data_IF_107662974048
#
_entry.id   IF_107662974048
#
_cell.length_a   1.000
_cell.length_b   1.000
_cell.length_c   1.000
_cell.angle_alpha   90.00
_cell.angle_beta   90.00
_cell.angle_gamma   90.00
#
_symmetry.space_group_name_H-M   'P 1'
#
loop_
_entity.id
_entity.type
_entity.pdbx_description
1 polymer ?
#
# COMPACT_ATOMS: atom_id res chain seq x y z
N UNK A 1 3.12 32.13 -18.70
CA UNK A 1 2.45 31.36 -20.08
C UNK A 1 2.16 30.32 -19.77
N UNK A 2 1.12 29.72 -18.85
CA UNK A 2 1.18 28.57 -18.10
C UNK A 2 -0.43 27.92 -18.60
N UNK A 3 -1.44 28.15 -19.53
CA UNK A 3 -2.41 27.37 -19.82
C UNK A 3 -2.74 26.61 -20.82
N UNK A 4 -1.42 26.57 -22.12
CA UNK A 4 -1.45 25.58 -22.78
C UNK A 4 -0.91 23.95 -22.13
N UNK A 5 -0.38 23.55 -21.27
CA UNK A 5 0.37 22.40 -21.00
C UNK A 5 -0.83 21.82 -19.81
N UNK A 6 -1.62 22.98 -18.71
CA UNK A 6 -2.75 22.41 -18.36
C UNK A 6 -3.88 21.77 -19.19
N UNK A 7 -4.25 22.06 -19.57
CA UNK A 7 -5.53 21.66 -20.74
C UNK A 7 -4.93 20.73 -21.22
N UNK A 8 -3.50 19.93 -21.67
CA UNK A 8 -3.35 19.02 -22.04
C UNK A 8 -3.20 17.60 -21.06
N UNK A 9 -2.63 17.71 -20.31
CA UNK A 9 -2.51 16.69 -19.30
C UNK A 9 -4.15 16.31 -18.51
N UNK A 10 -4.69 17.04 -18.16
CA UNK A 10 -5.82 16.66 -18.32
C UNK A 10 -7.06 15.86 -19.09
N UNK A 11 -6.61 16.28 -20.17
CA UNK A 11 -7.15 15.66 -21.67
C UNK A 11 -6.20 14.51 -21.40
N UNK A 12 -5.32 14.27 -21.33
CA UNK A 12 -4.65 12.64 -21.33
C UNK A 12 -5.17 12.17 -20.36
N UNK A 13 -4.97 12.82 -19.33
CA UNK A 13 -5.25 11.60 -18.00
C UNK A 13 -7.15 11.26 -18.24
N UNK A 14 -7.89 11.89 -18.90
CA UNK A 14 -9.14 11.19 -19.33
C UNK A 14 -9.07 10.54 -20.23
N UNK A 15 -8.46 10.82 -21.75
CA UNK A 15 -7.98 9.61 -22.43
C UNK A 15 -7.49 8.52 -22.17
N UNK A 16 -6.53 8.51 -21.27
CA UNK A 16 -6.25 7.41 -20.40
C UNK A 16 -7.51 6.16 -19.99
N UNK A 17 -8.28 6.85 -19.00
CA UNK A 17 -9.33 6.47 -18.75
C UNK A 17 -10.10 5.17 -19.08
N UNK A 18 -10.52 6.06 -20.61
CA UNK A 18 -11.20 5.40 -21.93
C UNK A 18 -10.16 4.96 -22.68
N UNK A 19 -8.70 4.53 -22.89
CA UNK A 19 -7.97 3.45 -23.23
C UNK A 19 -8.22 2.38 -22.21
N UNK A 20 -7.94 2.20 -21.24
CA UNK A 20 -8.02 1.54 -20.56
C UNK A 20 -9.60 0.79 -19.50
N UNK A 21 -10.15 1.28 -20.55
CA UNK A 21 -11.52 0.80 -20.38
C UNK A 21 -11.86 0.54 -18.48
N UNK A 22 -11.88 1.60 -18.01
CA UNK A 22 -12.25 1.61 -16.47
C UNK A 22 -13.24 1.50 -15.98
N UNK A 23 -13.73 1.25 -15.07
CA UNK A 23 -15.46 1.37 -14.38
C UNK A 23 -15.44 2.96 -14.35
N UNK A 24 -16.44 3.39 -15.24
CA UNK A 24 -17.19 4.59 -15.09
C UNK A 24 -18.25 5.15 -13.80
N UNK A 25 -19.04 6.03 -14.31
CA UNK A 25 -19.88 6.17 -12.52
C UNK A 25 -20.73 4.62 -12.34
N UNK A 26 -21.01 5.18 -10.96
CA UNK A 26 -21.54 3.92 -10.28
C UNK A 26 -23.24 3.68 -10.90
N UNK A 27 -23.70 2.74 -11.08
CA UNK A 27 -25.03 2.24 -11.77
C UNK A 27 -25.70 3.03 -10.66
N UNK A 28 -27.08 3.31 -11.45
CA UNK A 28 -27.95 4.13 -9.82
C UNK A 28 -28.80 3.35 -9.40
N UNK A 29 -28.78 2.19 -9.18
CA UNK A 29 -29.14 1.33 -8.23
C UNK A 29 -28.07 0.73 -7.27
N UNK A 30 -27.07 0.29 -7.31
CA UNK A 30 -25.94 0.92 -6.76
C UNK A 30 -25.73 2.39 -5.79
N UNK A 31 -25.86 3.08 -6.43
CA UNK A 31 -26.31 5.34 -5.72
C UNK A 31 -27.46 4.88 -4.62
N UNK A 32 -28.67 4.39 -5.33
CA UNK A 32 -29.57 4.16 -4.60
C UNK A 32 -29.60 3.56 -3.21
N UNK A 33 -28.88 2.28 -2.98
CA UNK A 33 -28.58 1.15 -2.03
C UNK A 33 -27.40 1.80 -1.47
N UNK A 34 -26.19 2.71 -1.34
CA UNK A 34 -25.33 3.34 -1.11
C UNK A 34 -25.84 4.52 -0.32
N UNK A 35 -26.54 5.58 -0.77
CA UNK A 35 -27.54 6.44 -0.16
C UNK A 35 -28.52 6.31 0.90
N UNK A 36 -28.88 5.39 0.82
CA UNK A 36 -30.14 4.37 1.59
C UNK A 36 -29.77 3.65 2.88
N UNK A 37 -27.99 3.01 2.65
CA UNK A 37 -27.53 2.50 3.79
C UNK A 37 -26.39 3.66 4.52
N UNK A 38 -25.98 4.88 3.58
CA UNK A 38 -25.51 5.93 4.69
C UNK A 38 -26.44 6.39 5.76
N UNK A 39 -28.12 6.41 5.24
CA UNK A 39 -28.53 7.03 6.44
C UNK A 39 -28.86 5.99 7.67
N UNK A 40 -29.74 4.61 6.96
CA UNK A 40 -29.55 3.66 8.09
C UNK A 40 -28.56 2.40 7.94
N UNK A 41 -27.25 2.29 8.70
CA UNK A 41 -26.55 1.21 8.45
C UNK A 41 -27.31 0.15 9.48
N UNK A 42 -26.67 -1.32 9.62
CA UNK A 42 -27.36 -2.10 9.97
C UNK A 42 -26.55 -2.36 11.28
N UNK A 43 -26.96 -2.18 12.47
CA UNK A 43 -26.00 -1.74 13.45
C UNK A 43 -26.11 -2.41 14.77
N UNK A 44 -27.17 -3.54 14.53
CA UNK A 44 -27.60 -4.42 15.80
C UNK A 44 -26.77 -4.64 16.91
N UNK A 45 -25.65 -4.93 16.23
CA UNK A 45 -24.48 -6.22 17.56
C UNK A 45 -23.15 -5.08 17.86
N UNK A 46 -22.86 -4.26 17.18
CA UNK A 46 -22.29 -2.80 18.19
C UNK A 46 -21.79 -2.78 18.95
N UNK A 47 -20.79 -3.41 19.68
CA UNK A 47 -20.22 -2.46 20.97
C UNK A 47 -20.06 -1.24 21.23
N UNK A 48 -20.21 -0.16 21.83
CA UNK A 48 -19.88 1.39 21.83
C UNK A 48 -18.53 1.33 22.47
N UNK A 49 -17.68 1.83 22.11
CA UNK A 49 -16.31 2.03 22.03
C UNK A 49 -15.98 3.55 21.80
N UNK A 50 -17.19 4.51 21.77
CA UNK A 50 -17.22 5.87 21.57
C UNK A 50 -16.12 6.50 22.69
N UNK A 51 -15.61 6.29 23.43
CA UNK A 51 -14.87 6.42 24.58
C UNK A 51 -13.69 6.58 24.15
N UNK A 52 -13.24 5.71 23.66
CA UNK A 52 -11.77 5.38 23.46
C UNK A 52 -11.55 6.29 22.05
N UNK A 53 -10.18 7.20 22.29
CA UNK A 53 -10.23 8.64 21.71
C UNK A 53 -8.76 7.96 20.78
N UNK A 54 -9.47 7.45 19.75
CA UNK A 54 -8.86 7.06 18.32
C UNK A 54 -8.38 8.06 17.80
N UNK A 55 -7.10 7.79 16.87
CA UNK A 55 -6.51 8.75 15.90
C UNK A 55 -6.60 8.45 14.54
N UNK A 56 -6.90 8.77 13.62
CA UNK A 56 -6.31 8.32 12.00
C UNK A 56 -4.81 9.24 11.70
N UNK A 57 -4.14 8.36 11.03
CA UNK A 57 -2.70 8.92 10.72
C UNK A 57 -2.60 8.61 8.76
N UNK A 58 -2.93 9.86 8.21
CA UNK A 58 -3.06 9.48 6.80
C UNK A 58 -2.91 11.25 6.18
N UNK A 59 -2.27 11.03 4.65
CA UNK A 59 -2.01 12.21 3.67
C UNK A 59 -3.20 13.00 4.14
N UNK A 60 -2.62 14.68 3.71
CA UNK A 60 -3.75 15.89 4.17
C UNK A 60 -4.79 15.60 3.58
N UNK A 61 -4.61 15.19 2.19
CA UNK A 61 -6.08 15.69 1.17
C UNK A 61 -7.16 13.95 1.47
N UNK A 62 -6.17 12.98 1.79
CA UNK A 62 -7.32 11.80 1.99
C UNK A 62 -8.82 11.94 2.86
N UNK A 63 -9.93 11.34 2.80
CA UNK A 63 -11.38 11.42 2.83
C UNK A 63 -12.06 10.08 2.80
N UNK A 64 -10.88 9.17 2.94
CA UNK A 64 -11.12 7.20 2.60
C UNK A 64 -10.66 6.99 3.99
N UNK A 65 -11.11 7.45 4.92
CA UNK A 65 -9.96 6.31 6.44
C UNK A 65 -10.73 5.61 6.97
N UNK A 66 -9.76 4.55 6.30
CA UNK A 66 -9.97 3.18 6.40
C UNK A 66 -9.82 2.77 8.08
N UNK A 67 -8.67 3.54 8.80
CA UNK A 67 -8.41 2.95 9.73
C UNK A 67 -8.16 4.03 11.05
N UNK A 68 -8.42 3.55 12.21
CA UNK A 68 -8.24 4.36 13.75
C UNK A 68 -7.59 3.65 14.69
N UNK A 69 -6.35 3.99 15.02
CA UNK A 69 -5.67 3.29 16.69
C UNK A 69 -5.70 4.63 17.49
N UNK A 70 -5.56 3.45 18.57
CA UNK A 70 -5.03 3.89 20.15
C UNK A 70 -4.30 3.06 20.65
N UNK A 71 -3.49 3.22 20.97
CA UNK A 71 -2.31 2.64 21.37
C UNK A 71 -1.88 2.91 23.03
N UNK A 72 -1.82 1.65 23.98
CA UNK A 72 -1.71 1.70 25.13
C UNK A 72 -0.69 0.97 26.00
N UNK A 73 0.17 1.45 27.06
CA UNK A 73 0.05 0.27 27.85
C UNK A 73 -0.47 -0.54 28.49
N UNK A 74 -0.03 -1.95 28.81
CA UNK A 74 -0.90 -2.81 29.47
C UNK A 74 -0.93 -2.69 31.07
N UNK A 75 -1.95 -2.77 31.75
CA UNK A 75 -2.35 -2.77 32.92
C UNK A 75 -1.36 -3.25 33.87
N UNK A 76 -0.99 -4.61 33.36
CA UNK A 76 -0.23 -5.32 34.21
C UNK A 76 1.10 -5.29 33.74
N UNK A 77 1.33 -4.26 33.53
CA UNK A 77 3.11 -3.66 33.06
C UNK A 77 3.20 -4.37 31.74
N UNK A 78 3.24 -5.73 31.48
CA UNK A 78 3.66 -6.70 30.52
C UNK A 78 3.40 -6.54 28.95
N UNK A 79 3.94 -5.08 28.34
CA UNK A 79 3.62 -4.62 27.32
C UNK A 79 2.73 -3.71 27.21
N UNK A 80 2.06 -3.72 25.73
CA UNK A 80 1.13 -2.79 25.22
C UNK A 80 0.20 -3.18 24.38
N UNK A 81 -0.84 -2.51 24.47
CA UNK A 81 -2.15 -3.22 23.85
C UNK A 81 -2.38 -2.16 22.60
N UNK A 82 -2.94 -2.64 21.21
CA UNK A 82 -3.30 -2.50 20.08
C UNK A 82 -4.30 -2.36 20.20
N UNK A 83 -5.33 -0.77 20.21
CA UNK A 83 -6.65 -0.57 19.49
C UNK A 83 -6.92 -0.31 17.93
N UNK A 84 -7.23 -1.06 17.36
CA UNK A 84 -7.25 -0.62 16.28
C UNK A 84 -8.02 -0.96 15.21
N UNK A 85 -9.64 -0.07 15.40
CA UNK A 85 -10.89 0.44 14.63
C UNK A 85 -10.64 0.44 12.85
N UNK A 86 -10.97 -0.72 12.33
CA UNK A 86 -11.32 -0.53 10.74
C UNK A 86 -12.70 -0.40 9.98
N UNK A 87 -12.83 0.39 9.20
CA UNK A 87 -14.00 0.60 8.43
C UNK A 87 -15.34 -0.40 8.40
N UNK A 88 -16.20 -0.77 9.24
CA UNK A 88 -16.77 -1.82 9.17
C UNK A 88 -17.70 -1.53 7.74
N UNK A 89 -17.63 -2.13 6.91
CA UNK A 89 -18.12 -2.06 5.47
C UNK A 89 -18.92 -3.15 5.24
N UNK A 90 -19.28 -3.88 5.92
CA UNK A 90 -20.60 -4.82 6.13
C UNK A 90 -21.28 -4.46 6.42
N UNK A 91 -21.69 -3.21 7.38
CA UNK A 91 -22.46 -2.58 7.89
C UNK A 91 -23.55 -1.46 7.24
N UNK A 92 -22.70 -1.74 5.87
CA UNK A 92 -22.91 -0.82 4.59
C UNK A 92 -23.47 -1.72 3.44
N UNK A 93 -22.86 -3.07 3.24
CA UNK A 93 -23.60 -3.63 2.15
C UNK A 93 -24.11 -5.14 2.35
N UNK A 94 -25.35 -4.73 1.59
CA UNK A 94 -25.86 -5.82 1.64
C UNK A 94 -25.23 -6.64 0.55
N UNK A 95 -25.21 -8.38 1.20
CA UNK A 95 -24.95 -9.38 -0.23
C UNK A 95 -25.79 -9.60 -1.05
N UNK A 96 -25.01 -9.95 -2.36
CA UNK A 96 -26.09 -10.05 -3.32
C UNK A 96 -26.64 -8.83 -4.09
N UNK A 97 -26.75 -7.31 -2.90
CA UNK A 97 -27.25 -6.08 -3.87
C UNK A 97 -26.73 -5.94 -4.90
N UNK A 98 -26.87 -4.26 -5.17
CA UNK A 98 -26.38 -3.90 -6.71
C UNK A 98 -25.11 -3.04 -6.18
N UNK A 99 -25.04 -2.78 -5.03
CA UNK A 99 -23.35 -1.85 -4.55
C UNK A 99 -22.49 -3.25 -4.63
N UNK A 100 -23.26 -4.21 -3.90
CA UNK A 100 -22.38 -5.51 -3.51
C UNK A 100 -21.77 -5.77 -5.14
N UNK A 101 -22.28 -6.23 -5.74
CA UNK A 101 -22.34 -6.74 -7.31
C UNK A 101 -20.83 -5.83 -8.24
N UNK A 102 -21.06 -4.34 -7.80
CA UNK A 102 -20.45 -3.18 -8.34
C UNK A 102 -19.01 -3.17 -7.61
N UNK A 103 -19.07 -3.67 -6.61
CA UNK A 103 -17.99 -3.81 -5.69
C UNK A 103 -16.95 -5.02 -5.92
N UNK A 104 -17.71 -6.09 -6.64
CA UNK A 104 -17.07 -6.81 -7.38
C UNK A 104 -16.36 -6.82 -8.48
N UNK A 105 -17.42 -5.95 -9.50
CA UNK A 105 -16.49 -5.53 -10.39
C UNK A 105 -15.11 -4.28 -10.40
N UNK A 106 -15.54 -3.80 -9.62
CA UNK A 106 -14.75 -2.66 -9.15
C UNK A 106 -13.15 -2.99 -8.13
N UNK A 107 -13.44 -3.90 -7.57
CA UNK A 107 -12.58 -4.86 -6.59
C UNK A 107 -11.64 -4.34 -5.96
N UNK A 108 -10.97 -2.69 -6.52
CA UNK A 108 -10.44 -2.11 -5.64
C UNK A 108 -10.46 -0.59 -6.24
N UNK A 109 -10.04 0.91 -5.36
CA UNK A 109 -10.14 1.91 -5.51
C UNK A 109 -8.97 2.36 -6.47
N UNK A 110 -8.99 2.78 -7.47
CA UNK A 110 -8.05 2.94 -8.73
C UNK A 110 -7.40 4.66 -8.86
N UNK A 111 -5.65 4.58 -7.94
CA UNK A 111 -5.88 6.40 -7.94
C UNK A 111 -5.23 7.25 -9.20
N UNK A 112 -5.50 8.51 -9.24
CA UNK A 112 -5.16 9.40 -10.88
C UNK A 112 -4.61 10.53 -10.07
N UNK A 113 -3.09 10.99 -10.82
CA UNK A 113 -2.81 12.63 -9.97
C UNK A 113 -3.81 13.45 -10.33
N UNK A 114 -5.52 13.66 -10.70
CA UNK A 114 -6.23 14.46 -10.72
C UNK A 114 -7.49 13.58 -10.27
N UNK A 115 -7.63 12.69 -9.29
CA UNK A 115 -8.85 11.87 -8.75
C UNK A 115 -8.29 10.64 -8.12
N UNK A 116 -9.86 9.63 -8.21
CA UNK A 116 -9.89 8.15 -8.25
C UNK A 116 -11.09 7.81 -8.47
N UNK A 117 -11.21 6.72 -9.13
CA UNK A 117 -12.11 5.84 -9.75
C UNK A 117 -12.26 4.86 -8.06
N UNK A 118 -13.38 5.16 -6.72
CA UNK A 118 -13.49 4.29 -5.94
C UNK A 118 -13.79 3.41 -5.90
N UNK A 119 -13.73 1.88 -5.09
CA UNK A 119 -14.05 0.85 -5.00
C UNK A 119 -15.85 1.22 -4.67
N UNK A 120 -15.94 2.01 -3.73
CA UNK A 120 -17.62 2.02 -3.04
C UNK A 120 -17.64 3.98 -3.54
N UNK A 121 -19.42 4.37 -3.90
CA UNK A 121 -19.56 5.51 -3.51
C UNK A 121 -19.17 6.82 -2.86
N UNK A 122 -19.22 7.45 -2.93
CA UNK A 122 -18.56 8.62 -1.98
C UNK A 122 -19.23 8.99 -0.95
N UNK A 123 -20.16 8.48 -0.78
CA UNK A 123 -21.32 9.14 -0.28
C UNK A 123 -20.98 7.93 1.15
N UNK A 124 -20.22 6.96 1.02
CA UNK A 124 -19.74 6.04 1.96
C UNK A 124 -18.30 6.00 1.99
N UNK A 125 -17.74 5.75 1.41
CA UNK A 125 -16.02 5.67 1.12
C UNK A 125 -15.15 6.88 1.68
N UNK A 126 -16.03 8.15 1.30
CA UNK A 126 -15.63 9.32 1.56
C UNK A 126 -16.41 10.06 3.11
N UNK A 127 -17.33 9.36 3.07
CA UNK A 127 -18.51 9.58 4.51
C UNK A 127 -19.08 8.80 5.13
N UNK A 128 -20.12 7.97 4.90
CA UNK A 128 -20.98 7.31 6.29
C UNK A 128 -19.82 6.26 6.42
N UNK A 129 -19.00 5.84 5.87
CA UNK A 129 -18.02 4.49 6.42
C UNK A 129 -16.80 4.71 6.51
N UNK A 130 -16.39 6.31 5.90
CA UNK A 130 -14.75 6.82 6.62
C UNK A 130 -14.45 7.13 7.83
N UNK A 131 -13.76 6.91 8.58
CA UNK A 131 -13.29 6.79 10.16
C UNK A 131 -13.47 8.51 10.28
N UNK A 132 -14.23 9.51 9.74
CA UNK A 132 -13.67 10.77 9.80
C UNK A 132 -13.63 11.70 11.32
N UNK A 133 -13.38 12.51 11.75
CA UNK A 133 -12.94 13.10 13.34
C UNK A 133 -14.43 13.98 13.58
N UNK A 134 -14.38 13.27 14.98
CA UNK A 134 -16.20 13.74 15.51
C UNK A 134 -17.54 12.61 15.11
N UNK A 135 -17.11 12.23 13.88
CA UNK A 135 -18.21 11.61 13.40
C UNK A 135 -18.23 10.07 14.17
N UNK A 136 -19.70 9.52 14.53
CA UNK A 136 -19.57 7.89 14.88
C UNK A 136 -19.68 7.05 13.99
N UNK A 137 -18.89 5.99 14.24
CA UNK A 137 -18.50 4.72 12.85
C UNK A 137 -18.67 3.94 12.79
N UNK A 138 -19.30 2.57 12.51
CA UNK A 138 -19.08 1.08 12.75
C UNK A 138 -17.71 0.36 12.07
N UNK A 139 -16.84 0.47 12.60
CA UNK A 139 -15.87 -0.39 13.04
C UNK A 139 -15.42 -2.00 13.51
N UNK A 140 -14.66 -3.10 12.68
CA UNK A 140 -13.81 -4.05 13.28
C UNK A 140 -13.27 -3.18 14.21
N UNK A 141 -13.36 -3.44 15.55
CA UNK A 141 -12.27 -3.16 16.52
C UNK A 141 -11.46 -4.32 16.86
N UNK A 142 -10.44 -4.77 16.55
CA UNK A 142 -9.25 -5.19 16.92
C UNK A 142 -8.82 -4.71 18.05
N UNK A 143 -8.29 -6.12 19.19
CA UNK A 143 -7.50 -5.68 20.13
C UNK A 143 -6.35 -6.32 20.15
N UNK A 144 -5.25 -6.23 19.97
CA UNK A 144 -4.17 -7.14 20.06
C UNK A 144 -3.11 -6.55 21.61
N UNK A 145 -2.86 -7.69 22.09
CA UNK A 145 -1.99 -7.46 23.41
C UNK A 145 -0.77 -7.85 22.64
N UNK A 146 0.01 -6.76 23.26
CA UNK A 146 1.50 -7.58 22.96
C UNK A 146 2.33 -7.63 23.97
N UNK A 147 3.35 -8.51 24.34
CA UNK A 147 4.03 -8.72 25.11
C UNK A 147 5.52 -7.55 25.09
N UNK A 148 6.26 -7.56 26.34
CA UNK A 148 7.80 -6.19 26.38
C UNK A 148 8.53 -6.35 24.84
N UNK A 149 8.63 -7.53 24.37
CA UNK A 149 9.36 -7.44 23.22
C UNK A 149 8.61 -7.40 21.83
N UNK A 150 7.17 -7.22 22.20
CA UNK A 150 6.27 -6.54 20.92
C UNK A 150 5.61 -7.82 20.25
N UNK A 151 6.02 -8.79 21.06
CA UNK A 151 5.06 -10.46 20.23
C UNK A 151 3.97 -9.93 20.65
N UNK A 152 2.86 -10.90 19.90
CA UNK A 152 1.53 -10.74 19.71
C UNK A 152 0.92 -11.81 20.57
N UNK A 153 0.54 -11.95 21.89
CA UNK A 153 0.03 -12.73 23.20
C UNK A 153 -1.19 -12.80 23.36
N UNK A 154 -2.67 -11.93 22.77
CA UNK A 154 -3.50 -12.26 22.33
C UNK A 154 -4.14 -11.13 21.69
N UNK A 155 -4.96 -12.26 20.77
CA UNK A 155 -6.13 -11.02 19.83
C UNK A 155 -7.57 -11.44 19.80
N UNK A 156 -8.19 -10.29 19.65
CA UNK A 156 -9.99 -10.67 19.64
C UNK A 156 -10.29 -8.99 18.61
N UNK A 157 -11.29 -9.58 17.68
CA UNK A 157 -12.05 -8.83 16.96
C UNK A 157 -13.72 -8.59 16.80
N UNK A 158 -13.97 -7.49 17.70
CA UNK A 158 -15.46 -7.35 17.48
C UNK A 158 -15.90 -6.46 16.78
N UNK A 159 -17.34 -6.19 16.71
CA UNK A 159 -18.05 -4.83 16.09
C UNK A 159 -18.51 -3.69 17.13
N UNK A 160 -17.92 -2.53 16.55
CA UNK A 160 -17.86 -1.80 17.54
C UNK A 160 -18.57 -0.26 16.89
N UNK A 161 -18.86 0.23 17.61
CA UNK A 161 -19.06 1.87 17.15
C UNK A 161 -18.15 2.77 17.79
N UNK A 162 -17.13 3.30 17.08
CA UNK A 162 -16.22 4.04 17.73
C UNK A 162 -16.66 5.53 17.43
N UNK A 163 -15.33 6.75 17.57
CA UNK A 163 -15.56 7.83 16.93
C UNK A 163 -13.80 8.32 17.04
N UNK A 164 -13.67 8.56 15.78
CA UNK A 164 -12.24 9.07 15.93
C UNK A 164 -11.76 10.85 16.35
N UNK A 165 -11.23 10.92 17.17
CA UNK A 165 -10.92 12.20 17.39
C UNK A 165 -10.17 13.67 16.56
N UNK A 166 -9.57 13.03 16.08
CA UNK A 166 -8.68 13.58 14.67
C UNK A 166 -7.94 12.73 13.83
N UNK A 167 -7.81 13.49 12.66
CA UNK A 167 -7.40 13.10 11.42
C UNK A 167 -5.72 13.67 11.85
N UNK A 168 -4.73 13.03 11.63
CA UNK A 168 -3.20 13.42 11.62
C UNK A 168 -2.44 13.49 10.32
N UNK A 169 -1.62 14.08 10.26
CA UNK A 169 -0.88 13.75 9.18
C UNK A 169 0.99 13.05 9.30
N UNK A 170 1.15 12.44 8.56
CA UNK A 170 2.60 12.04 8.95
C UNK A 170 3.86 12.96 9.33
N UNK A 171 3.60 13.94 8.81
CA UNK A 171 4.74 15.14 8.87
C UNK A 171 4.48 15.83 10.76
N UNK A 172 3.16 15.75 10.92
CA UNK A 172 3.21 16.18 11.94
C UNK A 172 3.44 15.57 12.85
N UNK A 173 2.55 14.27 13.20
CA UNK A 173 2.96 12.98 13.80
C UNK A 173 4.67 12.90 14.18
N UNK A 174 5.23 12.71 13.17
CA UNK A 174 7.02 12.78 13.07
C UNK A 174 7.34 14.01 13.68
N UNK A 175 7.09 15.06 13.79
CA UNK A 175 7.34 16.26 14.41
C UNK A 175 6.70 16.21 15.93
N UNK A 176 5.69 15.71 16.29
CA UNK A 176 5.41 15.82 17.45
C UNK A 176 5.96 14.81 18.46
N UNK A 177 6.21 13.71 17.86
CA UNK A 177 7.55 12.19 18.37
C UNK A 177 8.63 13.14 18.85
N UNK A 178 9.42 13.31 17.59
CA UNK A 178 10.84 14.15 17.89
C UNK A 178 10.71 15.21 18.81
N UNK A 179 9.85 15.90 18.98
CA UNK A 179 10.08 17.22 19.80
C UNK A 179 9.47 16.72 21.43
N UNK A 180 8.96 15.61 21.58
CA UNK A 180 8.38 14.72 22.68
C UNK A 180 7.10 15.61 23.08
N UNK A 181 6.15 16.35 22.65
CA UNK A 181 4.84 16.80 22.43
C UNK A 181 2.99 15.85 22.00
N UNK A 182 4.10 14.79 21.52
CA UNK A 182 3.35 14.03 21.45
C UNK A 182 2.59 13.40 22.78
N UNK A 183 1.00 13.28 23.05
CA UNK A 183 0.28 12.22 23.78
C UNK A 183 0.81 11.01 23.49
N UNK A 184 0.78 10.22 25.13
CA UNK A 184 0.89 8.75 25.12
C UNK A 184 0.80 8.00 24.19
N UNK A 185 -0.34 7.90 23.69
CA UNK A 185 -1.31 6.84 22.10
C UNK A 185 -0.56 7.24 21.12
N UNK A 186 0.22 8.32 20.98
CA UNK A 186 0.60 8.95 19.78
C UNK A 186 2.17 8.57 20.04
N UNK A 187 2.87 8.91 20.87
CA UNK A 187 4.18 8.73 21.38
C UNK A 187 4.49 7.03 21.28
N UNK A 188 3.61 6.16 21.99
CA UNK A 188 3.83 4.91 21.38
C UNK A 188 3.96 4.05 20.14
N UNK A 189 3.41 4.78 19.14
CA UNK A 189 3.79 4.41 17.97
C UNK A 189 5.29 4.24 17.64
N UNK A 190 5.84 4.84 17.97
CA UNK A 190 7.29 4.88 17.89
C UNK A 190 8.17 3.52 18.79
N UNK A 191 7.59 3.42 19.85
CA UNK A 191 7.91 2.16 20.94
C UNK A 191 8.03 0.93 20.30
N UNK A 192 6.34 0.98 20.20
CA UNK A 192 5.73 0.21 19.28
C UNK A 192 6.34 -0.56 18.05
N UNK A 193 6.01 0.26 16.80
CA UNK A 193 6.65 0.12 15.73
C UNK A 193 8.22 -0.09 15.58
N UNK A 194 9.39 0.37 17.12
CA UNK A 194 10.59 -0.49 16.59
C UNK A 194 10.54 -1.84 17.44
N UNK A 195 9.67 -2.25 18.11
CA UNK A 195 10.16 -3.60 18.69
C UNK A 195 9.42 -4.35 17.72
N UNK A 196 8.05 -4.12 17.11
CA UNK A 196 7.85 -4.85 15.55
C UNK A 196 8.61 -4.93 14.70
N UNK A 197 9.10 -4.04 14.09
CA UNK A 197 10.65 -4.16 13.10
C UNK A 197 11.65 -5.17 13.45
N UNK A 198 11.69 -5.08 15.02
CA UNK A 198 12.92 -5.87 15.43
C UNK A 198 12.40 -7.36 15.26
N UNK A 199 11.14 -7.46 15.87
CA UNK A 199 10.60 -9.00 15.37
C UNK A 199 9.98 -9.35 13.90
N UNK A 200 9.95 -8.24 12.89
CA UNK A 200 10.17 -8.23 11.62
C UNK A 200 11.18 -9.33 11.30
N UNK A 201 12.58 -8.35 11.90
CA UNK A 201 13.83 -9.32 11.41
C UNK A 201 14.41 -10.01 12.13
N UNK A 202 14.47 -10.38 13.14
CA UNK A 202 14.42 -11.71 13.97
C UNK A 202 13.66 -13.06 13.27
N UNK A 203 11.99 -12.32 12.40
CA UNK A 203 11.81 -14.17 11.76
C UNK A 203 12.33 -13.72 9.94
N UNK A 204 12.99 -12.81 9.44
CA UNK A 204 13.74 -12.69 8.60
C UNK A 204 12.90 -12.19 7.25
N UNK A 205 11.54 -11.71 8.11
CA UNK A 205 11.00 -10.50 6.85
C UNK A 205 11.44 -8.96 6.51
N UNK A 206 11.34 -8.69 5.37
CA UNK A 206 11.18 -7.41 5.02
C UNK A 206 10.83 -6.10 4.25
N UNK A 207 10.69 -4.96 5.27
CA UNK A 207 10.15 -4.04 4.32
C UNK A 207 11.64 -2.87 3.20
N UNK A 208 10.86 -2.82 2.57
CA UNK A 208 11.97 -1.80 1.63
C UNK A 208 11.35 -0.74 1.94
N UNK A 209 12.35 0.59 1.97
CA UNK A 209 11.92 1.70 2.22
C UNK A 209 12.55 2.61 0.77
N UNK A 210 12.04 2.03 -0.49
CA UNK A 210 12.15 2.10 -1.89
C UNK A 210 11.79 4.13 -1.91
N UNK A 211 12.60 4.99 -2.14
CA UNK A 211 12.76 6.22 -2.33
C UNK A 211 10.99 6.24 -3.45
N UNK A 212 9.96 6.80 -3.46
CA UNK A 212 8.78 6.93 -3.78
C UNK A 212 8.54 8.03 -4.82
N UNK A 213 7.85 7.64 -5.78
CA UNK A 213 8.04 8.75 -6.94
C UNK A 213 6.89 9.44 -7.25
N UNK A 214 6.33 11.16 -6.37
CA UNK A 214 5.43 11.44 -6.30
C UNK A 214 5.17 12.56 -7.05
N UNK A 215 3.98 11.99 -7.43
CA UNK A 215 2.87 13.09 -8.44
C UNK A 215 2.64 14.54 -7.71
N UNK A 216 3.07 15.53 -7.84
CA UNK A 216 2.82 16.61 -6.92
C UNK A 216 2.13 18.03 -7.29
N UNK A 217 1.00 18.37 -7.20
CA UNK A 217 0.16 19.46 -7.81
C UNK A 217 0.99 20.58 -7.04
N UNK A 218 0.93 21.86 -8.16
CA UNK A 218 1.32 22.77 -7.97
C UNK A 218 0.88 24.05 -8.41
N UNK A 219 -0.33 24.99 -8.20
CA UNK A 219 -1.04 25.81 -8.44
C UNK A 219 -1.74 25.38 -10.61
N UNK A 220 -2.12 24.29 -9.89
CA UNK A 220 -2.66 23.63 -11.21
C UNK A 220 -2.06 22.66 -12.05
N UNK A 221 -0.68 23.05 -11.90
CA UNK A 221 0.24 22.06 -12.88
C UNK A 221 0.66 21.14 -11.96
N UNK A 222 1.01 19.66 -13.04
CA UNK A 222 1.94 18.51 -11.87
C UNK A 222 3.49 18.59 -12.46
N UNK A 223 3.99 17.94 -11.18
CA UNK A 223 5.18 18.03 -11.21
C UNK A 223 5.56 16.14 -10.60
N UNK A 224 7.03 16.04 -10.57
CA UNK A 224 7.32 14.76 -10.09
C UNK A 224 8.59 15.16 -8.91
N UNK A 225 8.73 14.55 -7.80
CA UNK A 225 9.10 14.75 -6.76
C UNK A 225 9.55 13.38 -6.17
N UNK A 226 10.98 13.32 -5.65
CA UNK A 226 11.28 11.39 -4.74
C UNK A 226 10.60 12.27 -3.18
N UNK A 227 10.46 11.44 -2.57
CA UNK A 227 10.25 11.42 -1.13
C UNK A 227 10.65 10.23 -0.56
N UNK A 228 11.38 10.33 0.47
CA UNK A 228 11.69 8.86 1.30
C UNK A 228 10.78 9.35 2.37
N UNK A 229 9.92 7.94 2.51
CA UNK A 229 9.03 7.57 3.73
C UNK A 229 9.53 7.89 5.07
N UNK A 230 9.11 8.65 6.19
CA UNK A 230 8.77 9.10 7.29
C UNK A 230 8.96 7.72 8.28
N UNK A 231 9.86 7.90 9.15
CA UNK A 231 9.87 6.96 9.81
C UNK A 231 8.67 6.26 11.17
N UNK A 232 7.62 7.41 11.04
CA UNK A 232 6.34 7.60 11.53
C UNK A 232 5.15 6.45 10.70
N UNK A 233 6.03 6.31 9.01
CA UNK A 233 4.90 5.63 8.28
C UNK A 233 5.69 4.31 8.60
N UNK A 234 6.64 4.00 8.56
CA UNK A 234 6.97 2.85 8.79
C UNK A 234 6.49 2.01 10.04
N UNK A 235 6.71 2.90 10.94
CA UNK A 235 5.95 2.81 12.44
C UNK A 235 4.74 2.43 12.49
N UNK A 236 3.80 2.88 11.76
CA UNK A 236 2.18 2.64 11.30
C UNK A 236 1.92 1.79 10.31
N UNK A 237 3.02 1.23 9.40
CA UNK A 237 3.21 -0.23 8.69
C UNK A 237 3.13 -0.97 9.39
N UNK A 238 3.86 -1.02 10.11
CA UNK A 238 4.01 -2.20 11.16
C UNK A 238 2.59 -2.97 12.11
N UNK A 239 1.73 -1.43 12.47
CA UNK A 239 0.23 -2.19 12.73
C UNK A 239 -0.32 -2.38 11.83
N UNK A 240 -0.30 -2.29 11.07
CA UNK A 240 -1.31 -3.05 9.83
C UNK A 240 -0.73 -4.31 9.57
N UNK A 241 0.68 -4.31 9.57
CA UNK A 241 1.34 -5.70 9.40
C UNK A 241 0.79 -6.90 10.53
N UNK A 242 0.86 -6.17 11.99
CA UNK A 242 0.43 -6.91 12.91
C UNK A 242 -0.77 -7.32 12.69
N UNK A 243 -1.70 -6.32 12.46
CA UNK A 243 -3.39 -7.03 12.36
C UNK A 243 -3.43 -7.82 11.05
N UNK A 244 -2.99 -7.84 9.81
CA UNK A 244 -2.20 -8.98 9.00
C UNK A 244 -2.23 -10.08 9.39
N UNK A 245 -1.53 -10.45 9.76
CA UNK A 245 -0.44 -11.67 10.87
C UNK A 245 -1.54 -12.06 11.35
N UNK A 246 -2.23 -11.05 12.79
CA UNK A 246 -3.61 -11.22 13.40
C UNK A 246 -4.50 -11.96 13.18
N UNK A 247 -5.18 -11.11 11.95
CA UNK A 247 -6.07 -12.09 11.02
C UNK A 247 -5.96 -13.52 10.82
N UNK A 248 -4.58 -13.42 9.92
CA UNK A 248 -4.28 -14.70 8.99
C UNK A 248 -4.11 -15.78 9.75
N UNK A 249 -3.95 -15.59 11.41
CA UNK A 249 -3.68 -16.93 12.56
C UNK A 249 -5.00 -17.20 12.72
N UNK A 250 -5.88 -16.07 12.97
CA UNK A 250 -7.22 -16.63 13.48
C UNK A 250 -8.26 -17.10 12.85
N UNK A 251 -7.80 -16.93 11.11
CA UNK A 251 -8.55 -17.63 10.18
C UNK A 251 -7.46 -19.36 10.01
N UNK A 252 -6.52 -19.31 10.27
CA UNK A 252 -5.73 -20.74 9.96
C UNK A 252 -6.48 -21.02 11.18
N UNK A 253 -6.24 -20.77 12.71
CA UNK A 253 -6.66 -21.44 13.98
C UNK A 253 -7.98 -22.25 13.27
N UNK A 254 -9.17 -21.24 12.58
CA UNK A 254 -10.45 -21.86 12.48
C UNK A 254 -10.46 -22.60 11.34
N UNK A 255 -9.83 -22.60 10.49
CA UNK A 255 -9.67 -23.74 9.11
C UNK A 255 -10.35 -23.06 8.10
N UNK A 256 -10.86 -21.62 7.98
CA UNK A 256 -11.36 -21.25 6.82
C UNK A 256 -10.90 -20.06 6.83
N UNK A 257 -10.33 -19.57 5.70
CA UNK A 257 -9.54 -18.36 4.94
C UNK A 257 -9.33 -17.73 3.82
N UNK A 258 -8.79 -16.57 3.58
CA UNK A 258 -7.98 -16.13 2.72
C UNK A 258 -6.55 -15.49 2.88
N UNK A 259 -5.79 -15.60 2.46
CA UNK A 259 -4.42 -15.75 2.65
C UNK A 259 -3.91 -14.97 1.55
N UNK A 260 -2.86 -13.43 1.72
CA UNK A 260 -1.91 -13.06 0.79
C UNK A 260 -0.79 -13.99 0.68
N UNK A 261 -0.24 -14.78 -0.38
CA UNK A 261 0.75 -15.12 -0.31
C UNK A 261 1.89 -14.77 -1.43
N UNK A 262 3.13 -15.07 -1.11
CA UNK A 262 4.08 -14.83 -2.22
C UNK A 262 5.00 -16.17 -2.46
N UNK A 263 5.26 -16.52 -3.09
CA UNK A 263 6.00 -17.88 -3.13
C UNK A 263 7.72 -17.12 -3.01
N UNK A 264 8.20 -18.33 -1.90
CA UNK A 264 9.95 -17.77 -2.09
C UNK A 264 10.80 -17.70 -3.63
N UNK A 265 11.20 -16.45 -2.89
CA UNK A 265 12.20 -15.90 -4.04
C UNK A 265 12.95 -17.34 -4.73
N UNK A 266 12.82 -17.09 -6.30
CA UNK A 266 13.70 -18.13 -7.15
C UNK A 266 14.86 -18.56 -7.05
N UNK A 267 15.18 -19.80 -7.26
CA UNK A 267 16.59 -20.24 -6.78
C UNK A 267 17.64 -19.46 -7.64
N UNK A 268 18.69 -18.86 -7.11
CA UNK A 268 19.68 -17.78 -8.00
C UNK A 268 19.32 -16.24 -7.60
N UNK A 269 18.08 -16.30 -7.32
CA UNK A 269 17.26 -14.73 -7.33
C UNK A 269 18.74 -13.58 -6.02
N UNK A 270 18.98 -14.36 -5.12
CA UNK A 270 20.05 -14.17 -4.34
C UNK A 270 21.39 -13.70 -4.85
N UNK A 271 22.09 -14.51 -5.70
CA UNK A 271 22.96 -14.77 -6.06
C UNK A 271 23.25 -13.44 -7.32
N UNK A 272 21.71 -13.33 -8.02
CA UNK A 272 21.62 -12.03 -8.60
C UNK A 272 21.48 -10.85 -8.21
N UNK A 273 21.10 -10.39 -6.70
CA UNK A 273 21.21 -9.57 -5.94
C UNK A 273 22.46 -9.14 -5.37
N UNK A 274 22.80 -10.13 -4.82
CA UNK A 274 24.47 -10.16 -4.89
C UNK A 274 25.56 -9.85 -6.42
N UNK A 275 25.31 -10.16 -7.45
CA UNK A 275 25.76 -9.42 -8.44
C UNK A 275 26.01 -7.93 -8.69
N UNK A 276 24.30 -7.57 -8.07
CA UNK A 276 23.92 -5.81 -8.38
C UNK A 276 24.16 -5.52 -7.07
N UNK A 277 24.54 -6.06 -5.98
CA UNK A 277 25.17 -5.26 -4.71
C UNK A 277 26.74 -4.80 -4.76
N UNK A 278 27.25 -5.64 -6.03
CA UNK A 278 28.99 -5.31 -6.24
C UNK A 278 29.20 -4.73 -7.21
N UNK A 279 28.18 -4.63 -8.29
CA UNK A 279 28.16 -3.43 -9.01
C UNK A 279 27.81 -2.32 -9.00
N UNK A 280 26.48 -2.30 -8.10
CA UNK A 280 26.06 -1.17 -7.34
C UNK A 280 27.21 -0.56 -5.99
N UNK A 281 28.28 -1.17 -5.73
CA UNK A 281 28.86 -0.99 -4.62
C UNK A 281 28.71 -1.20 -3.42
N UNK A 282 27.50 -1.66 -3.05
CA UNK A 282 26.41 -1.99 -1.52
C UNK A 282 27.68 -3.60 -1.01
N UNK A 283 28.28 -2.87 0.66
CA UNK A 283 29.19 -3.69 0.92
C UNK A 283 28.05 -5.07 1.19
N UNK A 284 28.12 -5.79 1.21
CA UNK A 284 26.66 -6.84 1.15
C UNK A 284 28.21 -8.31 1.72
N UNK A 285 28.74 -8.14 3.01
CA UNK A 285 29.84 -9.53 3.27
C UNK A 285 28.54 -10.76 3.21
N UNK A 286 29.65 -12.16 2.97
CA UNK A 286 28.65 -13.17 2.81
C UNK A 286 27.85 -13.68 4.23
N UNK A 287 28.15 -13.41 5.18
CA UNK A 287 27.33 -13.48 6.47
C UNK A 287 26.50 -13.22 6.81
N UNK A 288 26.38 -11.79 5.85
CA UNK A 288 25.14 -10.85 6.21
C UNK A 288 24.05 -11.27 5.59
N UNK A 289 22.93 -11.50 6.54
CA UNK A 289 21.57 -11.53 5.91
C UNK A 289 21.38 -10.60 5.20
N UNK A 290 20.38 -11.00 3.73
CA UNK A 290 20.07 -10.32 2.89
C UNK A 290 19.26 -9.15 3.55
N UNK A 291 18.11 -9.44 4.59
CA UNK A 291 16.92 -8.44 5.77
C UNK A 291 17.90 -7.64 6.38
N UNK A 292 19.32 -7.99 6.64
CA UNK A 292 20.06 -6.85 7.34
C UNK A 292 20.50 -5.39 6.42
N UNK A 293 21.52 -6.02 5.08
CA UNK A 293 21.70 -5.47 4.18
C UNK A 293 20.42 -4.24 3.64
N UNK A 294 19.31 -4.30 3.85
CA UNK A 294 18.21 -3.99 3.12
C UNK A 294 18.16 -2.81 3.81
N UNK A 295 17.95 -3.13 5.32
CA UNK A 295 17.51 -2.13 6.61
C UNK A 295 18.98 -1.05 6.48
N UNK A 296 20.37 -1.42 6.41
CA UNK A 296 21.35 -0.20 6.26
C UNK A 296 21.15 0.37 5.25
N UNK A 297 20.20 0.22 4.27
CA UNK A 297 20.45 1.18 3.02
C UNK A 297 19.37 2.51 3.45
N UNK A 298 20.67 3.53 2.95
CA UNK A 298 20.41 4.92 2.86
C UNK A 298 19.32 4.93 1.35
N UNK A 299 18.23 5.55 1.29
CA UNK A 299 17.51 5.33 -0.11
C UNK A 299 17.54 6.90 -0.16
N UNK A 300 18.42 7.92 0.41
CA UNK A 300 19.21 9.15 -0.05
C UNK A 300 19.97 9.12 -1.18
N UNK A 301 20.84 7.75 -1.01
CA UNK A 301 22.18 7.53 -1.84
C UNK A 301 22.10 6.66 -3.09
N UNK A 302 21.88 7.53 -4.56
CA UNK A 302 21.52 6.89 -5.29
C UNK A 302 22.12 5.19 -5.70
N UNK A 303 23.02 5.17 -5.69
CA UNK A 303 23.34 3.34 -5.53
C UNK A 303 22.67 2.32 -4.42
N UNK A 304 21.99 3.05 -3.60
CA UNK A 304 21.29 2.72 -2.50
C UNK A 304 20.02 2.12 -2.95
N UNK A 305 19.59 3.21 -3.44
CA UNK A 305 18.02 3.42 -4.12
C UNK A 305 17.86 2.36 -5.36
N UNK A 306 18.91 2.30 -5.95
CA UNK A 306 19.13 1.42 -7.53
C UNK A 306 18.78 0.22 -6.37
N UNK A 307 19.83 -0.17 -5.77
CA UNK A 307 19.58 -1.57 -4.85
C UNK A 307 18.31 -1.86 -4.30
N UNK A 308 17.75 -1.30 -3.73
CA UNK A 308 16.60 -1.06 -3.48
C UNK A 308 15.37 -0.97 -4.71
N UNK A 309 15.45 -0.69 -5.67
CA UNK A 309 14.77 -0.60 -6.46
C UNK A 309 15.18 -2.30 -7.26
N UNK A 310 16.05 -2.97 -6.98
CA UNK A 310 16.31 -4.20 -7.73
C UNK A 310 15.76 -5.31 -7.03
N UNK A 311 15.55 -4.86 -5.30
CA UNK A 311 15.24 -6.07 -4.65
C UNK A 311 13.70 -5.88 -4.33
N UNK A 312 12.91 -4.91 -5.07
CA UNK A 312 11.40 -4.90 -5.44
C UNK A 312 11.04 -6.23 -6.37
N UNK A 313 11.71 -6.59 -7.27
CA UNK A 313 11.75 -7.67 -8.53
C UNK A 313 11.92 -8.84 -7.53
N UNK A 314 12.08 -8.57 -6.48
CA UNK A 314 11.93 -10.27 -5.69
C UNK A 314 10.72 -10.30 -4.79
N UNK A 315 9.92 -9.16 -5.11
CA UNK A 315 8.41 -8.97 -4.07
C UNK A 315 6.81 -9.51 -5.28
N UNK A 316 7.94 -9.76 -6.27
CA UNK A 316 6.55 -9.97 -7.53
C UNK A 316 6.07 -11.56 -7.27
N UNK A 317 4.45 -11.34 -8.02
CA UNK A 317 3.78 -12.61 -8.23
C UNK A 317 3.18 -12.86 -6.78
N UNK A 318 3.60 -11.98 -5.46
CA UNK A 318 2.01 -11.87 -4.69
C UNK A 318 0.93 -12.22 -5.00
N UNK A 319 0.24 -13.12 -4.45
CA UNK A 319 -1.42 -13.53 -5.22
C UNK A 319 -2.55 -13.42 -3.41
N UNK A 320 -3.50 -13.95 -4.01
CA UNK A 320 -4.68 -15.00 -2.68
C UNK A 320 -4.73 -15.80 -2.80
N UNK A 321 -5.24 -16.54 -1.69
CA UNK A 321 -5.13 -18.00 -1.70
C UNK A 321 -5.72 -18.45 -0.96
N UNK A 322 -7.10 -18.81 -0.64
CA UNK A 322 -8.53 -19.29 -0.18
C UNK A 322 -8.11 -21.21 0.14
N UNK A 323 -8.49 -21.20 1.51
CA UNK A 323 -8.04 -22.76 2.01
C UNK A 323 -9.71 -22.67 2.86
N UNK A 324 -9.69 -23.75 2.72
CA UNK A 324 -11.08 -24.38 3.83
C UNK A 324 -10.35 -25.72 4.42
N UNK A 325 -11.17 -26.62 5.55
CA UNK A 325 -10.91 -27.65 6.56
C UNK A 325 -9.80 -27.81 6.90
N UNK A 326 -9.71 -26.70 7.41
CA UNK A 326 -7.97 -26.48 7.69
C UNK A 326 -6.83 -27.04 7.06
N UNK A 327 -7.02 -27.29 5.78
CA UNK A 327 -5.82 -27.42 4.65
C UNK A 327 -5.03 -26.19 4.20
N UNK A 328 -3.86 -25.39 4.70
CA UNK A 328 -3.28 -24.78 4.67
C UNK A 328 -2.84 -24.71 3.00
N UNK A 329 -2.64 -23.81 1.96
CA UNK A 329 -1.92 -23.60 1.04
C UNK A 329 -0.26 -24.23 1.47
N UNK A 330 0.46 -23.97 0.48
CA UNK A 330 1.59 -24.34 0.44
C UNK A 330 2.25 -23.85 -0.71
N UNK A 331 3.15 -22.91 -0.68
CA UNK A 331 3.74 -22.35 0.56
C UNK A 331 2.18 -21.30 1.37
N UNK A 332 2.37 -21.43 2.48
CA UNK A 332 1.38 -20.78 3.08
C UNK A 332 1.38 -19.17 3.39
N UNK A 333 3.01 -18.92 3.39
CA UNK A 333 3.39 -17.50 3.36
C UNK A 333 3.45 -16.41 2.79
N UNK A 334 3.91 -15.02 2.95
CA UNK A 334 3.94 -13.92 2.31
C UNK A 334 5.75 -13.85 2.37
N UNK A 335 6.58 -14.47 1.75
CA UNK A 335 7.95 -14.09 1.75
C UNK A 335 8.63 -12.67 2.06
N UNK A 336 8.05 -11.74 1.55
CA UNK A 336 8.51 -11.27 2.25
C UNK A 336 8.37 -10.39 3.68
N UNK A 337 6.96 -11.03 4.20
CA UNK A 337 6.38 -10.80 6.06
C UNK A 337 7.41 -12.08 6.55
N UNK A 338 7.72 -13.33 5.76
CA UNK A 338 8.06 -14.29 6.54
C UNK A 338 7.44 -14.89 7.80
N UNK A 339 5.73 -14.97 7.29
CA UNK A 339 4.96 -15.43 7.98
C UNK A 339 3.52 -15.55 7.65
N UNK A 340 2.52 -16.07 7.81
CA UNK A 340 0.77 -16.29 7.95
C UNK A 340 0.56 -14.94 7.46
N UNK A 341 -0.25 -14.14 6.62
CA UNK A 341 -0.52 -12.90 6.48
C UNK A 341 -1.79 -12.56 5.33
N UNK A 342 -2.75 -11.54 5.85
CA UNK A 342 -3.62 -11.81 4.91
C UNK A 342 -3.83 -9.60 4.48
N UNK A 343 -4.78 -9.40 4.14
CA UNK A 343 -5.09 -7.90 3.74
C UNK A 343 -6.69 -7.77 4.49
N UNK A 344 -6.71 -7.50 6.19
CA UNK A 344 -7.72 -7.04 6.50
C UNK A 344 -8.13 -5.41 7.37
N UNK A 345 -6.94 -4.64 6.47
CA UNK A 345 -7.05 -2.96 7.19
C UNK A 345 -7.61 -1.90 5.89
N UNK A 346 -7.94 -2.27 5.06
CA UNK A 346 -8.30 -1.02 4.10
C UNK A 346 -9.56 -1.75 3.61
N UNK A 347 -10.53 -1.92 3.62
CA UNK A 347 -12.02 -2.34 3.78
C UNK A 347 -12.47 -1.44 1.79
N UNK A 348 -12.33 0.13 2.41
CA UNK A 348 -12.90 1.37 2.00
C UNK A 348 -12.43 1.53 0.31
N UNK A 349 -11.09 0.63 0.22
CA UNK A 349 -10.39 0.67 -0.92
C UNK A 349 -9.69 -0.56 -1.65
N UNK A 350 -10.59 -2.12 -0.93
CA UNK A 350 -9.65 -3.37 -1.35
C UNK A 350 -11.04 -4.42 -0.54
N UNK A 351 -11.70 -5.08 -1.66
CA UNK A 351 -12.67 -5.45 -1.77
C UNK A 351 -12.08 -7.01 -0.84
N UNK A 352 -11.08 -7.60 -0.88
CA UNK A 352 -10.84 -8.92 0.15
C UNK A 352 -11.08 -8.45 1.62
N UNK A 353 -10.34 -7.22 2.00
CA UNK A 353 -10.34 -6.58 3.39
C UNK A 353 -11.79 -6.96 4.24
N UNK A 354 -12.63 -6.62 3.24
CA UNK A 354 -14.04 -7.30 3.84
C UNK A 354 -14.40 -8.92 4.09
N UNK A 355 -14.20 -9.64 3.44
CA UNK A 355 -14.21 -10.72 3.57
C UNK A 355 -13.28 -11.37 4.78
N UNK A 356 -12.17 -10.78 5.03
CA UNK A 356 -10.80 -11.02 5.83
C UNK A 356 -12.42 -10.56 7.25
N UNK A 357 -12.23 -9.40 7.58
CA UNK A 357 -12.60 -9.05 8.32
C UNK A 357 -14.14 -9.73 8.92
N UNK A 358 -14.94 -10.39 8.27
CA UNK A 358 -16.22 -11.26 8.36
C UNK A 358 -15.65 -12.49 8.80
N UNK A 359 -14.43 -13.28 8.48
CA UNK A 359 -13.63 -14.39 8.72
C UNK A 359 -13.12 -14.13 10.16
N UNK A 360 -12.52 -13.02 10.16
CA UNK A 360 -11.97 -13.00 11.79
C UNK A 360 -13.13 -12.52 12.99
N UNK A 361 -14.32 -12.06 12.10
CA UNK A 361 -15.15 -11.66 13.18
C UNK A 361 -16.43 -12.85 13.72
N UNK A 362 -16.22 -13.92 12.51
CA UNK A 362 -16.78 -14.73 12.49
C UNK A 362 -16.33 -16.03 13.94
N UNK A 363 -14.75 -16.37 13.81
CA UNK A 363 -14.00 -16.83 14.53
C UNK A 363 -13.71 -16.48 15.54
N UNK A 364 -13.67 -15.61 16.23
CA UNK A 364 -13.86 -14.86 17.38
C UNK A 364 -14.72 -15.18 18.25
N UNK A 365 -15.94 -15.27 17.07
CA UNK A 365 -17.17 -15.55 17.96
C UNK A 365 -17.59 -16.79 18.13
N UNK A 366 -16.97 -17.43 18.27
CA UNK A 366 -16.67 -19.00 18.05
C UNK A 366 -18.07 -19.67 16.94
N UNK A 367 -18.24 -18.72 15.80
CA UNK A 367 -19.54 -18.98 14.72
C UNK A 367 -18.47 -19.85 13.50
N UNK A 368 -19.88 -20.14 12.67
CA UNK A 368 -19.33 -20.25 11.35
C UNK A 368 -19.33 -19.06 10.21
N UNK A 369 -18.14 -18.84 9.29
CA UNK A 369 -18.09 -17.86 8.75
C UNK A 369 -19.87 -18.18 8.04
N UNK A 370 -20.10 -16.46 7.84
CA UNK A 370 -21.77 -16.37 7.02
C UNK A 370 -21.57 -16.97 5.47
N UNK A 371 -22.83 -17.15 5.27
CA UNK A 371 -22.99 -18.05 3.67
C UNK A 371 -22.79 -17.43 2.69
N UNK A 372 -22.93 -16.22 2.73
CA UNK A 372 -22.33 -15.50 1.47
C UNK A 372 -21.07 -14.92 1.71
N UNK A 373 -20.53 -15.57 2.63
CA UNK A 373 -18.93 -14.95 2.45
C UNK A 373 -18.30 -16.17 1.68
N UNK A 374 -18.73 -17.43 2.51
CA UNK A 374 -18.16 -18.58 2.23
C UNK A 374 -18.34 -19.24 0.74
N UNK A 375 -19.62 -18.74 0.12
CA UNK A 375 -19.87 -18.69 -1.12
C UNK A 375 -19.09 -17.45 -2.37
N UNK A 376 -18.96 -16.55 -1.98
CA UNK A 376 -17.83 -15.81 -2.64
C UNK A 376 -16.23 -16.27 -2.23
N UNK A 377 -15.56 -16.64 -1.68
CA UNK A 377 -14.62 -17.25 -1.20
C UNK A 377 -13.57 -17.57 -2.41
N UNK A 378 -13.79 -18.99 -2.98
CA UNK A 378 -13.69 -19.24 -4.58
C UNK A 378 -13.16 -18.52 -5.14
N UNK A 379 -14.26 -17.52 -5.57
CA UNK A 379 -13.75 -16.47 -6.84
C UNK A 379 -12.74 -15.33 -6.66
N UNK A 380 -12.90 -15.05 -5.06
CA UNK A 380 -12.17 -13.89 -4.61
C UNK A 380 -10.38 -13.65 -5.47
N UNK A 381 -9.76 -14.78 -4.84
CA UNK A 381 -8.52 -14.56 -5.82
C UNK A 381 -8.57 -14.23 -6.81
N UNK A 382 -9.25 -14.82 -8.05
CA UNK A 382 -9.07 -14.67 -9.26
C UNK A 382 -9.50 -12.84 -9.80
N UNK A 383 -10.45 -12.59 -8.59
CA UNK A 383 -10.82 -10.97 -9.24
C UNK A 383 -10.01 -10.10 -8.19
N UNK A 384 -9.36 -10.64 -7.31
CA UNK A 384 -8.06 -9.54 -6.51
C UNK A 384 -7.27 -9.29 -7.00
N UNK A 385 -6.67 -10.70 -8.18
CA UNK A 385 -5.93 -10.70 -8.69
C UNK A 385 -6.01 -9.83 -10.46
N UNK A 386 -7.04 -9.50 -11.35
CA UNK A 386 -7.96 -8.66 -11.71
C UNK A 386 -8.06 -7.47 -11.50
N UNK A 387 -8.17 -6.93 -10.46
CA UNK A 387 -7.78 -5.57 -9.78
C UNK A 387 -6.69 -4.94 -9.33
N UNK A 388 -5.36 -5.95 -8.88
CA UNK A 388 -4.63 -5.51 -8.80
C UNK A 388 -3.87 -5.22 -10.16
N UNK A 389 -4.04 -5.89 -11.02
CA UNK A 389 -3.52 -5.80 -12.31
C UNK A 389 -3.64 -4.07 -13.30
N UNK A 390 -5.14 -4.60 -13.12
CA UNK A 390 -5.60 -3.10 -13.86
C UNK A 390 -5.06 -1.81 -12.92
N UNK A 391 -5.39 -1.74 -11.33
CA UNK A 391 -4.65 -0.69 -10.11
C UNK A 391 -3.20 -0.56 -10.97
N UNK A 392 -2.00 -1.70 -11.14
CA UNK A 392 -0.94 -1.63 -10.98
C UNK A 392 -0.43 -0.67 -12.91
N UNK A 393 -1.46 -1.38 -13.56
CA UNK A 393 -1.53 -0.94 -15.32
C UNK A 393 -2.48 0.67 -14.86
N UNK A 394 -3.24 1.15 -14.61
CA UNK A 394 -3.40 2.47 -13.99
C UNK A 394 -1.91 2.89 -13.43
N UNK A 395 -1.37 3.05 -12.22
CA UNK A 395 -0.63 3.79 -11.59
C UNK A 395 0.90 3.85 -12.54
N UNK A 396 1.39 2.82 -13.46
CA UNK A 396 2.31 3.05 -13.81
C UNK A 396 1.82 4.24 -15.33
N UNK A 397 1.24 3.63 -15.76
CA UNK A 397 0.91 4.83 -16.99
C UNK A 397 0.14 6.24 -16.82
N UNK A 398 -0.19 6.70 -15.29
CA UNK A 398 -0.46 7.75 -14.88
C UNK A 398 1.20 8.35 -14.71
N UNK A 399 1.86 7.58 -14.35
CA UNK A 399 3.37 7.90 -14.11
C UNK A 399 4.26 8.27 -14.91
N UNK A 400 4.20 7.25 -16.37
CA UNK A 400 5.02 7.88 -17.31
C UNK A 400 4.37 9.00 -18.66
N UNK A 401 2.82 9.13 -18.42
CA UNK A 401 2.12 10.26 -18.72
C UNK A 401 2.31 11.48 -18.42
N UNK A 402 3.00 11.50 -16.83
CA UNK A 402 3.32 12.92 -15.73
C UNK A 402 4.94 12.90 -16.69
N UNK A 403 5.56 12.29 -16.54
CA UNK A 403 7.02 12.04 -16.78
C UNK A 403 6.63 12.71 -18.43
N UNK A 404 6.29 12.15 -19.12
CA UNK A 404 6.25 12.64 -20.63
C UNK A 404 5.84 13.84 -20.92
N UNK A 405 5.02 14.41 -20.18
CA UNK A 405 4.58 15.47 -20.18
C UNK A 405 5.36 16.87 -19.75
N UNK A 406 6.28 16.24 -18.22
CA UNK A 406 7.22 17.24 -18.14
C UNK A 406 8.06 17.38 -19.06
N UNK A 407 8.58 16.47 -19.99
CA UNK A 407 9.88 16.73 -20.75
C UNK A 407 9.05 16.75 -22.03
N UNK A 408 8.00 17.01 -22.63
CA UNK A 408 7.52 17.46 -24.02
C UNK A 408 7.89 18.36 -24.09
N UNK A 409 8.72 19.03 -25.51
CA UNK A 409 9.13 19.77 -26.27
C UNK A 409 10.49 20.02 -25.45
N UNK A 410 11.53 19.55 -24.44
CA UNK A 410 12.88 19.59 -24.22
C UNK A 410 13.55 18.41 -24.71
N UNK A 411 13.59 17.94 -25.97
CA UNK A 411 14.18 16.72 -26.74
C UNK A 411 15.47 17.62 -27.46
N UNK A 412 16.43 16.87 -27.02
CA UNK A 412 18.16 17.30 -27.50
C UNK A 412 18.79 18.31 -25.81
N UNK A 413 17.48 18.66 -25.12
CA UNK A 413 18.49 19.05 -24.14
C UNK A 413 18.99 17.78 -22.85
N UNK A 414 20.20 18.22 -21.88
CA UNK A 414 21.18 17.30 -21.50
C UNK A 414 20.77 17.12 -20.19
N UNK A 415 20.48 15.90 -19.05
CA UNK A 415 20.00 15.86 -18.09
C UNK A 415 21.35 15.27 -17.44
N UNK A 416 21.21 15.33 -16.12
CA UNK A 416 22.15 14.50 -14.77
C UNK A 416 21.17 13.14 -14.67
N UNK A 417 21.95 12.33 -14.78
CA UNK A 417 21.14 11.11 -14.62
C UNK A 417 22.27 9.65 -14.07
N UNK A 418 21.31 9.02 -13.00
CA UNK A 418 22.16 7.84 -12.34
C UNK A 418 21.70 6.78 -12.93
N UNK A 419 22.54 5.73 -14.08
CA UNK A 419 22.00 3.95 -14.15
C UNK A 419 21.50 3.63 -12.72
N UNK A 420 20.34 2.62 -12.85
CA UNK A 420 19.46 2.05 -12.06
C UNK A 420 19.56 0.50 -12.26
N UNK A 421 19.30 0.38 -13.47
CA UNK A 421 19.09 -0.76 -14.15
C UNK A 421 19.60 -1.28 -15.30
N UNK A 422 20.39 -2.24 -15.91
CA UNK A 422 21.03 -2.41 -17.17
C UNK A 422 20.37 -4.00 -17.51
N UNK A 423 20.00 -3.90 -19.18
CA UNK A 423 19.44 -5.26 -19.12
C UNK A 423 20.56 -6.33 -19.19
N UNK A 424 20.63 -7.43 -18.97
CA UNK A 424 21.45 -8.69 -18.79
C UNK A 424 21.80 -9.12 -20.27
N UNK A 425 20.97 -8.77 -20.96
CA UNK A 425 21.28 -9.10 -22.57
C UNK A 425 22.05 -8.25 -23.58
N UNK A 426 21.23 -6.74 -23.35
CA UNK A 426 22.53 -5.51 -23.62
C UNK A 426 22.68 -4.46 -22.48
N UNK A 427 23.97 -4.61 -22.05
CA UNK A 427 23.89 -3.76 -21.16
C UNK A 427 24.02 -2.70 -21.68
N UNK A 428 24.09 -1.73 -22.81
CA UNK A 428 23.81 -0.46 -22.79
C UNK A 428 22.73 0.03 -23.09
N UNK A 429 21.54 -0.70 -22.28
CA UNK A 429 20.48 -0.59 -22.65
C UNK A 429 20.35 -0.46 -20.85
N UNK A 430 19.27 0.19 -20.39
CA UNK A 430 18.87 0.09 -18.86
C UNK A 430 18.05 1.58 -18.82
N UNK A 431 17.62 1.50 -17.09
CA UNK A 431 16.98 2.37 -16.89
C UNK A 431 17.97 3.04 -15.79
N UNK A 432 17.16 4.76 -16.03
CA UNK A 432 17.87 5.91 -15.53
C UNK A 432 17.12 6.43 -14.62
N UNK A 433 17.74 7.06 -13.59
CA UNK A 433 17.24 8.34 -12.60
C UNK A 433 17.29 9.77 -13.14
N UNK A 434 17.04 10.32 -13.29
CA UNK A 434 16.84 11.90 -13.25
C UNK A 434 16.66 12.37 -11.80
N UNK A 435 17.40 13.47 -11.61
CA UNK A 435 17.10 14.17 -10.12
C UNK A 435 16.55 15.33 -10.21
N UNK A 436 16.07 15.98 -11.72
CA UNK A 436 15.16 16.82 -11.57
C UNK A 436 15.03 17.18 -13.05
N UNK A 437 13.81 16.79 -13.69
CA UNK A 437 12.60 16.11 -12.62
C UNK A 437 13.35 14.91 -12.34
N UNK A 438 12.47 14.57 -11.22
CA UNK A 438 12.38 13.18 -10.82
C UNK A 438 11.18 12.52 -11.44
N UNK A 439 12.02 12.01 -12.72
CA UNK A 439 11.70 10.81 -13.59
C UNK A 439 12.87 9.48 -13.71
N UNK A 440 11.99 8.34 -14.10
CA UNK A 440 12.58 7.36 -14.56
C UNK A 440 12.29 7.15 -15.91
N UNK A 441 13.34 7.21 -16.40
CA UNK A 441 13.52 7.16 -17.94
C UNK A 441 14.16 6.01 -18.28
N UNK A 442 14.01 5.34 -19.94
CA UNK A 442 14.53 4.27 -20.62
C UNK A 442 15.93 4.75 -21.03
N UNK A 443 17.01 4.07 -21.14
CA UNK A 443 18.63 4.53 -21.83
C UNK A 443 18.29 3.81 -23.14
N UNK A 444 19.07 4.24 -23.90
CA UNK A 444 19.84 3.42 -25.15
C UNK A 444 20.48 4.23 -25.64
N UNK A 445 21.22 3.45 -26.95
CA UNK A 445 21.84 4.37 -28.40
C UNK A 445 22.75 4.38 -28.30
N UNK A 446 23.57 3.72 -26.79
CA UNK A 446 25.49 3.60 -26.35
C UNK A 446 25.69 2.52 -26.93
N UNK A 447 27.24 2.38 -27.53
CA UNK A 447 27.82 1.81 -28.05
C UNK A 447 28.76 0.92 -26.83
N UNK A 448 28.27 1.39 -25.63
CA UNK A 448 29.69 0.80 -24.84
C UNK A 448 28.23 0.36 -23.16
N UNK A 449 28.97 -0.44 -22.50
CA UNK A 449 27.96 -0.66 -21.05
C UNK A 449 27.41 0.65 -20.46
N UNK A 450 26.25 0.77 -19.76
CA UNK A 450 26.00 1.57 -19.44
C UNK A 450 26.69 1.38 -17.05
N UNK A 451 27.15 2.51 -16.99
CA UNK A 451 27.91 2.37 -15.93
C UNK A 451 26.77 2.34 -14.38
N UNK A 452 26.07 0.90 -14.47
CA UNK A 452 25.45 0.71 -13.19
C UNK A 452 25.78 1.65 -11.85
N UNK A 453 24.96 2.03 -11.22
CA UNK A 453 24.83 2.75 -10.05
C UNK A 453 25.68 4.25 -9.96
N UNK A 454 26.24 4.65 -11.23
CA UNK A 454 27.23 5.61 -11.32
C UNK A 454 26.13 6.59 -11.91
N UNK A 455 26.69 7.76 -11.94
CA UNK A 455 26.31 9.13 -12.30
C UNK A 455 26.42 9.43 -14.39
N UNK A 456 25.69 9.58 -14.80
CA UNK A 456 26.20 9.86 -16.38
C UNK A 456 25.68 10.83 -16.75
N UNK A 457 26.12 12.25 -18.26
CA UNK A 457 24.94 12.39 -18.52
C UNK A 457 24.00 12.02 -19.82
N UNK A 458 22.81 12.58 -19.89
CA UNK A 458 21.54 11.73 -20.65
C UNK A 458 21.41 13.38 -21.63
N UNK A 459 21.12 12.46 -23.20
CA UNK A 459 20.30 13.39 -23.79
C UNK A 459 19.05 12.85 -24.00
N UNK A 460 17.93 14.11 -23.42
CA UNK A 460 16.82 13.43 -23.97
C UNK A 460 16.42 13.51 -25.46
N UNK A 461 16.01 11.59 -26.31
CA UNK A 461 15.84 11.81 -27.56
C UNK A 461 14.14 12.04 -27.94
N UNK A 462 13.75 11.45 -26.91
CA UNK A 462 12.01 11.22 -27.16
C UNK A 462 11.37 11.81 -25.77
N UNK A 463 10.64 12.57 -26.33
CA UNK A 463 9.03 12.27 -25.48
C UNK A 463 7.88 12.55 -25.75
N UNK A 464 7.11 11.98 -25.51
CA UNK A 464 5.61 11.76 -25.80
C UNK A 464 4.40 11.68 -25.02
N UNK A 465 3.54 12.45 -24.81
CA UNK A 465 2.72 11.89 -23.93
C UNK A 465 1.95 11.23 -24.45
N UNK A 466 1.11 11.24 -25.60
CA UNK A 466 0.18 10.24 -26.23
C UNK A 466 0.51 8.93 -26.32
N UNK A 467 2.18 9.11 -26.30
CA UNK A 467 2.84 7.66 -26.51
C UNK A 467 2.96 6.89 -24.85
N UNK A 468 2.96 7.93 -24.16
CA UNK A 468 3.59 8.09 -22.59
C UNK A 468 4.45 7.76 -23.08
N UNK A 469 6.07 7.80 -23.69
CA UNK A 469 7.51 7.50 -24.09
C UNK A 469 8.30 8.44 -23.44
N UNK A 470 9.29 8.61 -22.71
CA UNK A 470 10.47 9.13 -22.56
C UNK A 470 11.74 8.30 -22.90
N UNK A 471 12.52 9.04 -23.86
CA UNK A 471 13.62 8.22 -23.88
C UNK A 471 14.81 9.39 -24.46
N UNK A 472 15.95 8.44 -23.64
CA UNK A 472 17.58 9.11 -23.35
C UNK A 472 18.30 7.70 -24.11
N UNK A 473 19.29 8.97 -24.72
CA UNK A 473 20.76 8.57 -24.85
C UNK A 473 21.98 8.79 -24.34
N UNK A 474 23.13 8.23 -24.20
CA UNK A 474 24.19 8.54 -23.72
C UNK A 474 24.64 10.12 -24.45
N UNK A 475 25.12 11.25 -23.62
CA UNK A 475 25.13 12.37 -24.17
C UNK A 475 26.57 12.18 -24.99
#
# INVERSE_FOLDING_TARGET
>A
MTGAADCSLGAALRALRAELDLPGAFPPEALAEAEQAARAPDLPAHLDATDIPFLTIDPPASTDLDQAMHLERRRDGRGYRVLYAIADVAAYLRPGGALDAEAHRRVTTLYFPDGRIPLHPTVLSEGAASLLPGEIRPAALWRIDLDGDGVAVATDVRRALVRSRAKLDYAGVQRQIDTGTAEEPLALLRDIGRLRAEQELARGGISLDVPEQEIVEHDGSYGLAYRAPLPAEAWNAQISLLTGMAAARLMADKGTGILRTLPLAPDGAVARLRRSAHALRIDWPHHVPYAEVVRSLDPEKSNHAAFLQECTTLLRGAGYTVFEGGDLPDPAVHAAVADLYTHCTAPLRRLVDRYASELCLAATAGKEPPEWVREALPALPKEMAEGTRRAGTVERACVDLVEAALLEGREGELFDAYVVDVQDRDPAIGTIHLRDPAVVGRIEGGTAPLPLGERLRVRLTRAGPAARTVLFAPA
#
